data_IF_448511965268
#
_entry.id   IF_448511965268
#
_cell.length_a   1.000
_cell.length_b   1.000
_cell.length_c   1.000
_cell.angle_alpha   90.00
_cell.angle_beta   90.00
_cell.angle_gamma   90.00
#
_symmetry.space_group_name_H-M   'P 1'
#
loop_
_entity.id
_entity.type
_entity.pdbx_description
1 polymer ?
#
# COMPACT_ATOMS: atom_id res chain seq x y z
N UNK A 1 -18.40 -17.49 13.08
CA UNK A 1 -16.68 -17.94 13.45
C UNK A 1 -16.32 -16.91 15.01
N UNK A 2 -15.75 -17.57 15.84
CA UNK A 2 -15.28 -16.80 16.67
C UNK A 2 -14.01 -15.17 16.24
N UNK A 3 -14.50 -14.72 17.01
CA UNK A 3 -14.14 -13.15 16.67
C UNK A 3 -12.93 -12.75 17.06
N UNK A 4 -11.35 -13.78 17.49
CA UNK A 4 -10.58 -13.90 17.29
C UNK A 4 -10.13 -13.82 16.36
N UNK A 5 -10.39 -14.66 14.93
CA UNK A 5 -9.89 -14.74 13.99
C UNK A 5 -10.11 -14.20 12.75
N UNK A 6 -11.39 -12.53 12.66
CA UNK A 6 -11.56 -12.17 11.94
C UNK A 6 -10.33 -11.12 11.04
N UNK A 7 -9.40 -10.83 11.92
CA UNK A 7 -8.62 -9.85 11.36
C UNK A 7 -7.57 -11.13 10.49
N UNK A 8 -7.32 -11.93 10.94
CA UNK A 8 -6.79 -13.66 10.37
C UNK A 8 -7.20 -13.45 8.51
N UNK A 9 -8.63 -13.68 8.90
CA UNK A 9 -9.91 -13.70 7.75
C UNK A 9 -9.44 -12.75 6.72
N UNK A 10 -9.89 -11.38 7.12
CA UNK A 10 -9.57 -10.00 6.35
C UNK A 10 -8.30 -10.38 5.55
N UNK A 11 -7.03 -10.76 6.35
CA UNK A 11 -5.68 -10.83 5.80
C UNK A 11 -5.67 -11.78 4.96
N UNK A 12 -6.22 -13.02 4.96
CA UNK A 12 -6.15 -13.78 4.33
C UNK A 12 -6.92 -14.19 3.16
N UNK A 13 -7.98 -13.01 2.96
CA UNK A 13 -9.19 -12.98 1.70
C UNK A 13 -8.12 -12.05 1.01
N UNK A 14 -7.32 -10.79 1.48
CA UNK A 14 -7.05 -10.44 1.04
C UNK A 14 -5.63 -10.33 0.07
N UNK A 15 -4.91 -11.18 1.03
CA UNK A 15 -3.91 -11.99 0.01
C UNK A 15 -4.06 -12.73 -1.07
N UNK A 16 -5.55 -13.53 -0.75
CA UNK A 16 -5.54 -14.52 -1.97
C UNK A 16 -5.98 -13.47 -3.28
N UNK A 17 -6.53 -12.37 -2.72
CA UNK A 17 -7.32 -12.01 -3.77
C UNK A 17 -6.16 -10.51 -4.67
N UNK A 18 -5.27 -9.77 -3.90
CA UNK A 18 -4.16 -9.08 -4.10
C UNK A 18 -2.94 -9.97 -4.65
N UNK A 19 -2.42 -10.90 -4.00
CA UNK A 19 -1.84 -11.64 -4.27
C UNK A 19 -1.81 -12.22 -5.59
N UNK A 20 -2.97 -12.76 -5.81
CA UNK A 20 -3.56 -13.36 -7.47
C UNK A 20 -3.17 -12.48 -8.12
N UNK A 21 -3.13 -11.00 -7.95
CA UNK A 21 -3.18 -10.11 -9.32
C UNK A 21 -1.42 -10.29 -9.64
N UNK A 22 -0.42 -10.67 -8.62
CA UNK A 22 1.19 -10.89 -9.09
C UNK A 22 1.18 -12.37 -9.72
N UNK A 23 0.70 -13.64 -9.30
CA UNK A 23 0.52 -14.52 -10.27
C UNK A 23 0.25 -14.60 -11.55
N UNK A 24 -0.67 -13.56 -12.04
CA UNK A 24 -0.96 -13.64 -13.43
C UNK A 24 -1.12 -12.33 -13.61
N UNK A 25 0.45 -11.27 -13.74
CA UNK A 25 -0.08 -9.57 -14.09
C UNK A 25 0.01 -9.45 -15.38
N UNK A 26 -0.76 -8.67 -15.64
CA UNK A 26 -0.80 -7.73 -16.91
C UNK A 26 0.34 -8.01 -17.33
N UNK A 27 1.19 -7.81 -18.33
CA UNK A 27 2.54 -7.12 -19.19
C UNK A 27 2.49 -5.67 -18.78
N UNK A 28 3.53 -5.18 -18.51
CA UNK A 28 3.76 -3.53 -18.30
C UNK A 28 3.47 -3.11 -20.17
N UNK A 29 2.30 -3.19 -20.67
CA UNK A 29 2.48 -2.93 -22.08
C UNK A 29 1.47 -1.46 -21.87
N UNK A 30 1.20 -0.70 -20.89
CA UNK A 30 0.75 0.10 -20.89
C UNK A 30 1.27 1.08 -20.41
N UNK A 31 1.54 2.92 -21.12
CA UNK A 31 1.94 3.65 -20.65
C UNK A 31 2.38 3.65 -19.62
N UNK A 32 1.49 3.89 -18.44
CA UNK A 32 1.29 4.01 -16.72
C UNK A 32 2.48 3.20 -16.38
N UNK A 33 1.78 2.04 -16.33
CA UNK A 33 3.07 0.97 -15.58
C UNK A 33 4.26 1.00 -15.86
N UNK A 34 4.44 1.11 -17.41
CA UNK A 34 5.68 0.85 -17.83
C UNK A 34 7.07 2.37 -17.57
N UNK A 35 6.32 3.18 -17.59
CA UNK A 35 6.99 4.38 -16.88
C UNK A 35 7.38 4.34 -15.70
N UNK A 36 6.24 3.72 -14.72
CA UNK A 36 6.62 3.41 -13.43
C UNK A 36 7.67 2.68 -12.97
N UNK A 37 7.88 1.65 -13.78
CA UNK A 37 8.61 0.20 -13.60
C UNK A 37 9.81 0.71 -14.59
N UNK A 38 10.29 1.46 -15.06
CA UNK A 38 11.25 2.13 -15.81
C UNK A 38 12.07 3.25 -15.23
N UNK A 39 11.64 4.00 -14.21
CA UNK A 39 11.91 5.19 -13.24
C UNK A 39 12.84 4.21 -12.00
N UNK A 40 11.41 3.54 -11.82
CA UNK A 40 12.17 2.42 -10.56
C UNK A 40 13.57 1.63 -11.01
N UNK A 41 13.62 0.85 -12.05
CA UNK A 41 15.01 0.33 -12.72
C UNK A 41 15.95 1.19 -13.04
N UNK A 42 15.67 2.32 -13.41
CA UNK A 42 16.48 3.79 -13.98
C UNK A 42 17.47 4.22 -12.31
N UNK A 43 16.24 4.38 -11.45
CA UNK A 43 16.79 4.51 -10.05
C UNK A 43 17.85 3.48 -9.45
N UNK A 44 18.02 2.74 -10.09
CA UNK A 44 18.53 1.22 -9.58
C UNK A 44 20.03 1.08 -10.64
N UNK A 45 19.66 1.66 -10.98
CA UNK A 45 20.77 1.15 -12.36
C UNK A 45 21.57 2.38 -12.13
N UNK A 46 21.55 3.89 -12.30
CA UNK A 46 21.97 5.05 -11.64
C UNK A 46 22.72 4.77 -10.31
N UNK A 47 22.04 4.07 -9.60
CA UNK A 47 22.34 4.68 -8.03
C UNK A 47 21.48 6.15 -7.46
N UNK A 48 20.90 6.80 -7.90
CA UNK A 48 20.35 8.01 -7.97
C UNK A 48 18.85 7.90 -7.23
N UNK A 49 18.66 7.91 -5.97
CA UNK A 49 17.69 7.36 -5.36
C UNK A 49 16.70 8.36 -5.12
N UNK A 50 17.51 10.08 -5.39
CA UNK A 50 16.45 11.10 -5.08
C UNK A 50 16.19 11.44 -6.03
N UNK A 51 16.75 11.80 -7.66
CA UNK A 51 15.80 12.15 -8.70
C UNK A 51 15.28 11.08 -9.42
N UNK A 52 14.11 10.98 -9.05
CA UNK A 52 13.93 10.38 -10.48
C UNK A 52 13.74 10.54 -12.22
N UNK A 53 14.39 9.53 -13.34
CA UNK A 53 14.34 9.94 -14.26
C UNK A 53 13.31 9.04 -15.29
N UNK A 54 13.09 9.44 -16.22
CA UNK A 54 12.65 8.67 -17.48
C UNK A 54 13.25 9.59 -18.65
N UNK A 55 14.30 8.70 -19.39
CA UNK A 55 14.79 8.75 -20.52
C UNK A 55 16.00 10.20 -20.37
N UNK A 56 16.63 10.03 -19.46
CA UNK A 56 17.49 11.24 -18.83
C UNK A 56 16.70 12.41 -18.48
N UNK A 57 15.47 12.51 -18.81
CA UNK A 57 14.68 13.46 -17.93
C UNK A 57 14.29 13.14 -16.51
N UNK A 58 14.19 14.61 -15.75
CA UNK A 58 13.82 14.76 -14.84
C UNK A 58 11.87 14.66 -14.64
N UNK A 59 11.19 13.38 -13.66
CA UNK A 59 10.40 13.40 -13.57
C UNK A 59 9.37 13.26 -12.39
N UNK A 60 9.04 14.36 -11.94
CA UNK A 60 8.55 15.04 -10.72
C UNK A 60 7.25 15.38 -10.12
N UNK A 61 6.60 14.11 -10.81
CA UNK A 61 4.96 14.20 -10.87
C UNK A 61 4.18 13.69 -9.94
N UNK A 62 5.43 12.47 -9.67
CA UNK A 62 5.06 11.57 -8.28
C UNK A 62 6.00 11.53 -7.12
N UNK A 63 5.16 11.58 -6.07
CA UNK A 63 6.12 11.12 -4.77
C UNK A 63 7.18 9.45 -5.33
N UNK A 64 8.67 9.63 -4.33
CA UNK A 64 9.00 8.92 -4.96
C UNK A 64 9.09 7.86 -3.95
N UNK A 65 8.12 7.41 -3.05
CA UNK A 65 8.00 6.21 -2.25
C UNK A 65 7.74 4.97 -2.95
N UNK A 66 6.47 4.88 -4.06
CA UNK A 66 6.58 4.28 -4.80
C UNK A 66 7.71 3.41 -5.53
N UNK A 67 8.79 4.60 -6.14
CA UNK A 67 9.93 3.89 -7.25
C UNK A 67 10.46 3.20 -5.48
N UNK A 68 11.29 4.18 -4.63
CA UNK A 68 11.72 3.26 -3.70
C UNK A 68 11.24 1.99 -3.42
N UNK A 69 9.75 1.77 -3.33
CA UNK A 69 9.80 0.65 -2.74
C UNK A 69 9.76 -0.90 -3.91
N UNK A 70 9.68 -0.13 -5.68
CA UNK A 70 9.96 -0.89 -6.51
C UNK A 70 10.92 -1.66 -6.90
N UNK A 71 12.10 -0.35 -6.63
CA UNK A 71 13.23 -0.27 -7.14
C UNK A 71 13.87 -1.34 -5.56
N UNK A 72 13.23 -1.48 -4.48
CA UNK A 72 13.79 -2.63 -3.34
C UNK A 72 13.09 -4.18 -3.93
N UNK A 73 12.22 -4.39 -4.65
CA UNK A 73 11.49 -5.46 -4.99
C UNK A 73 12.73 -6.05 -5.98
N UNK A 74 12.52 -5.01 -6.88
CA UNK A 74 14.07 -5.37 -8.23
C UNK A 74 15.14 -5.67 -7.65
N UNK A 75 15.89 -5.43 -6.33
CA UNK A 75 17.06 -5.45 -5.86
C UNK A 75 16.70 -6.91 -5.56
N UNK A 76 15.67 -7.35 -4.71
CA UNK A 76 15.34 -8.38 -4.06
C UNK A 76 14.73 -10.05 -4.72
N UNK A 77 14.54 -9.59 -5.79
CA UNK A 77 13.73 -10.02 -6.82
C UNK A 77 14.29 -10.72 -8.52
N UNK A 78 14.85 -9.64 -8.87
CA UNK A 78 15.28 -8.92 -9.83
C UNK A 78 14.53 -8.23 -10.90
N UNK A 79 14.76 -7.79 -12.14
CA UNK A 79 13.85 -6.91 -12.99
C UNK A 79 12.43 -7.73 -13.59
N UNK A 80 11.33 -7.60 -12.94
CA UNK A 80 10.23 -8.32 -13.76
C UNK A 80 8.68 -7.62 -13.18
N UNK A 81 7.75 -7.90 -14.29
CA UNK A 81 6.59 -7.35 -14.06
C UNK A 81 5.95 -7.86 -12.55
N UNK A 82 5.61 -8.76 -12.04
CA UNK A 82 5.36 -9.22 -10.65
C UNK A 82 6.13 -8.26 -9.51
N UNK A 83 7.56 -8.38 -9.88
CA UNK A 83 8.32 -7.75 -9.13
C UNK A 83 7.75 -6.38 -8.70
N UNK A 84 7.77 -5.93 -9.57
CA UNK A 84 7.53 -4.51 -9.89
C UNK A 84 5.66 -4.05 -9.05
N UNK A 85 4.76 -5.05 -8.81
CA UNK A 85 3.81 -4.58 -8.30
C UNK A 85 3.32 -5.21 -7.21
N UNK A 86 4.42 -6.31 -6.78
CA UNK A 86 4.51 -6.32 -4.85
C UNK A 86 3.86 -5.66 -3.86
N UNK A 87 4.74 -4.07 -3.78
CA UNK A 87 4.61 -3.00 -2.64
C UNK A 87 3.30 -2.46 -3.27
N UNK A 88 2.54 -2.07 -4.58
CA UNK A 88 1.01 -2.07 -4.92
C UNK A 88 -0.11 -3.27 -4.13
N UNK A 89 -0.12 -4.31 -4.17
CA UNK A 89 -0.98 -5.48 -3.65
C UNK A 89 -0.38 -5.56 -2.13
N UNK A 90 0.57 -5.28 -1.70
CA UNK A 90 1.26 -5.37 0.07
C UNK A 90 0.18 -4.20 0.46
N UNK A 91 0.61 -3.15 -0.14
CA UNK A 91 -0.02 -2.08 -0.14
C UNK A 91 -1.92 -1.63 0.13
N UNK A 92 -2.03 -2.47 -1.07
CA UNK A 92 -3.58 -2.91 -0.73
C UNK A 92 -4.18 -3.78 0.48
N UNK A 93 -3.18 -4.99 0.75
CA UNK A 93 -3.81 -6.18 1.91
C UNK A 93 -3.38 -4.98 3.41
N UNK A 94 -2.42 -4.40 3.33
CA UNK A 94 -1.97 -3.28 4.58
C UNK A 94 -3.57 -2.72 4.80
N UNK A 95 -3.87 -1.90 3.81
CA UNK A 95 -5.04 -1.22 4.00
C UNK A 95 -6.31 -1.58 4.64
N UNK A 96 -6.59 -2.96 3.75
CA UNK A 96 -8.06 -3.71 4.06
C UNK A 96 -7.62 -4.18 5.62
N UNK A 97 -6.60 -4.73 6.37
CA UNK A 97 -5.91 -5.14 7.30
C UNK A 97 -6.15 -3.15 8.20
N UNK A 98 -5.82 -2.33 7.80
CA UNK A 98 -5.94 -1.07 9.05
C UNK A 98 -7.17 -0.79 8.62
N UNK A 99 -8.29 -0.71 7.89
CA UNK A 99 -9.41 -0.52 7.98
C UNK A 99 -10.26 -1.34 8.75
N UNK A 100 -9.96 -2.93 8.86
CA UNK A 100 -10.26 -3.87 9.88
C UNK A 100 -9.81 -3.15 10.76
N UNK A 101 -8.85 -2.81 11.72
CA UNK A 101 -8.42 -2.11 13.16
C UNK A 101 -9.21 -1.27 13.25
N UNK A 102 -9.05 0.32 12.13
CA UNK A 102 -10.24 1.10 12.54
C UNK A 102 -11.48 0.91 12.92
N UNK A 103 -11.92 -0.02 12.08
CA UNK A 103 -13.52 -0.13 12.55
C UNK A 103 -13.62 -0.96 13.75
N UNK A 104 -12.68 -1.93 14.39
CA UNK A 104 -12.93 -2.37 15.38
C UNK A 104 -12.57 -1.50 17.01
N UNK A 105 -11.76 -0.26 16.41
CA UNK A 105 -11.38 0.95 17.45
C UNK A 105 -12.78 1.61 17.67
N UNK A 106 -13.44 1.74 16.78
CA UNK A 106 -14.20 3.07 16.17
C UNK A 106 -15.88 2.25 16.94
N UNK A 107 -16.00 1.40 16.54
CA UNK A 107 -17.47 0.56 16.95
C UNK A 107 -17.04 -0.62 17.63
N UNK A 108 -16.82 -1.71 16.49
CA UNK A 108 -16.71 -3.44 16.99
C UNK A 108 -15.71 -4.16 16.40
N UNK A 109 -15.59 -5.23 16.95
CA UNK A 109 -14.88 -6.49 16.28
C UNK A 109 -15.48 -6.57 14.89
N UNK A 110 -16.79 -6.95 15.00
CA UNK A 110 -17.87 -6.77 14.14
C UNK A 110 -17.57 -6.21 12.78
N UNK A 111 -18.10 -4.63 13.06
CA UNK A 111 -17.75 -3.66 12.23
C UNK A 111 -16.75 -3.61 11.66
N UNK A 112 -15.74 -4.05 12.54
CA UNK A 112 -13.84 -3.99 11.71
C UNK A 112 -14.20 -5.06 10.41
N UNK A 113 -14.74 -6.21 11.15
CA UNK A 113 -14.66 -7.50 10.07
C UNK A 113 -15.44 -7.11 8.82
N UNK A 114 -16.78 -6.60 8.50
CA UNK A 114 -16.99 -5.96 7.48
C UNK A 114 -17.00 -5.04 6.78
N UNK A 115 -15.88 -3.84 7.37
CA UNK A 115 -15.58 -3.27 6.55
C UNK A 115 -14.27 -3.38 6.06
N UNK A 116 -13.10 -4.51 6.65
CA UNK A 116 -12.01 -5.16 5.64
C UNK A 116 -12.61 -5.42 4.73
N UNK A 117 -13.38 -6.46 4.99
CA UNK A 117 -13.59 -7.88 3.99
C UNK A 117 -15.13 -6.84 3.40
N UNK A 118 -15.70 -5.97 2.94
CA UNK A 118 -15.86 -5.08 1.99
C UNK A 118 -14.71 -4.25 1.10
N UNK A 119 -14.22 -3.37 1.75
CA UNK A 119 -12.90 -3.47 0.98
C UNK A 119 -11.74 -4.22 0.27
N UNK A 120 -11.44 -5.13 0.77
CA UNK A 120 -11.12 -6.48 0.30
C UNK A 120 -11.99 -7.04 -1.09
N UNK A 121 -12.91 -6.92 -1.06
CA UNK A 121 -13.91 -7.13 -2.14
C UNK A 121 -14.72 -6.26 -3.06
N UNK A 122 -14.01 -5.07 -2.86
CA UNK A 122 -14.47 -3.82 -3.84
C UNK A 122 -13.60 -4.17 -5.04
N UNK A 123 -14.28 -4.04 -5.90
CA UNK A 123 -14.03 -3.85 -7.69
C UNK A 123 -12.92 -2.76 -7.92
N UNK A 124 -13.15 -1.74 -7.08
CA UNK A 124 -12.88 -0.30 -7.23
C UNK A 124 -11.42 -0.70 -7.29
N UNK A 125 -10.58 -1.35 -5.17
CA UNK A 125 -9.51 -1.54 -4.98
C UNK A 125 -8.91 -2.71 -5.80
N UNK A 126 -9.54 -3.84 -6.37
CA UNK A 126 -8.98 -4.45 -7.37
C UNK A 126 -8.93 -4.11 -8.62
N UNK A 127 -9.06 -3.33 -9.10
CA UNK A 127 -9.08 -2.51 -10.66
C UNK A 127 -7.87 -2.04 -10.64
N UNK A 128 -7.61 -1.25 -9.48
CA UNK A 128 -6.33 -0.30 -9.00
C UNK A 128 -5.06 -0.52 -8.41
N UNK A 129 -5.70 -2.21 -7.90
CA UNK A 129 -3.95 -2.98 -7.95
C UNK A 129 -3.04 -3.54 -8.78
N UNK A 130 -4.39 -3.29 -10.25
CA UNK A 130 -3.37 -4.02 -11.45
C UNK A 130 -3.20 -3.14 -12.18
N UNK A 131 -2.64 -1.75 -11.64
CA UNK A 131 -1.99 -0.70 -12.60
C UNK A 131 -0.82 -0.57 -11.69
N UNK A 132 -0.14 0.11 -12.23
CA UNK A 132 0.81 0.46 -10.88
C UNK A 132 1.09 2.07 -10.81
N UNK A 133 0.01 2.81 -9.94
CA UNK A 133 -0.59 3.66 -9.48
C UNK A 133 -0.42 4.47 -8.16
N UNK A 134 0.30 5.30 -7.79
CA UNK A 134 0.71 5.44 -6.55
C UNK A 134 -0.75 5.40 -5.67
N UNK A 135 -1.96 5.55 -5.90
CA UNK A 135 -3.04 6.01 -5.33
C UNK A 135 -3.32 4.72 -3.98
N UNK A 136 -2.97 3.71 -3.96
CA UNK A 136 -3.41 2.47 -2.85
C UNK A 136 -2.52 3.14 -2.02
N UNK A 137 -0.64 3.02 -2.04
CA UNK A 137 0.20 3.74 -1.13
C UNK A 137 0.00 4.98 -0.50
N UNK A 138 -0.78 6.01 -1.38
CA UNK A 138 -1.49 7.13 -0.69
C UNK A 138 -2.66 6.96 -0.10
N UNK A 139 -3.61 5.98 -0.15
CA UNK A 139 -4.70 5.71 0.22
C UNK A 139 -4.06 4.88 1.69
N UNK A 140 -3.31 3.72 1.96
CA UNK A 140 -2.78 3.75 3.18
C UNK A 140 -2.58 4.54 3.88
N UNK A 141 -1.42 5.10 3.71
CA UNK A 141 -0.48 5.96 4.32
C UNK A 141 -1.38 7.46 5.02
N UNK A 142 -2.37 7.88 4.33
CA UNK A 142 -3.85 9.15 4.67
C UNK A 142 -4.44 8.35 5.54
N UNK A 143 -5.07 7.41 5.23
CA UNK A 143 -5.76 6.15 6.34
C UNK A 143 -4.99 6.12 7.66
N UNK A 144 -3.61 5.68 7.18
CA UNK A 144 -2.91 5.41 8.65
C UNK A 144 -2.50 6.74 9.42
N UNK A 145 -2.36 7.83 9.23
CA UNK A 145 -2.43 8.97 9.83
C UNK A 145 -3.99 9.53 10.33
N UNK A 146 -4.39 9.51 9.82
CA UNK A 146 -5.89 9.46 10.21
C UNK A 146 -6.12 8.86 11.47
N UNK A 147 -6.13 7.27 10.96
CA UNK A 147 -6.09 6.79 12.56
C UNK A 147 -5.27 6.76 13.61
N UNK A 148 -3.94 7.03 13.26
CA UNK A 148 -2.95 7.29 13.95
C UNK A 148 -3.30 8.60 14.74
N UNK A 149 -3.35 10.15 14.42
CA UNK A 149 -4.38 10.80 14.76
C UNK A 149 -5.58 11.23 15.73
N UNK A 150 -6.63 9.80 15.69
CA UNK A 150 -7.77 9.91 16.32
C UNK A 150 -7.77 9.00 17.50
N UNK A 151 -6.72 7.80 17.19
CA UNK A 151 -5.99 7.18 18.39
C UNK A 151 -5.23 8.13 19.42
N UNK A 152 -4.45 9.16 19.10
CA UNK A 152 -3.71 10.12 19.95
C UNK A 152 -4.26 11.14 20.73
N UNK A 153 -5.57 11.29 20.12
CA UNK A 153 -6.60 12.39 20.65
C UNK A 153 -7.71 11.48 22.10
N UNK A 154 -8.11 10.06 21.96
CA UNK A 154 -8.71 9.11 22.44
C UNK A 154 -7.48 8.67 23.39
N UNK A 155 -6.14 8.90 23.33
CA UNK A 155 -5.34 8.07 23.81
C UNK A 155 -4.65 9.18 25.43
N UNK A 156 -4.22 8.23 26.30
CA UNK A 156 -3.56 8.67 27.30
C UNK A 156 -1.80 9.37 26.90
N UNK A 157 -1.61 10.22 27.56
CA UNK A 157 -0.29 10.89 27.28
C UNK A 157 0.72 10.22 26.64
N UNK A 158 1.29 8.93 26.93
CA UNK A 158 2.44 7.98 26.59
C UNK A 158 1.86 6.99 25.53
N UNK A 159 0.24 6.87 25.22
CA UNK A 159 0.26 6.07 23.99
C UNK A 159 -0.64 7.06 22.67
N UNK A 160 -1.11 8.24 23.34
CA UNK A 160 -0.98 9.51 22.36
C UNK A 160 -0.16 10.47 21.54
N UNK A 161 1.36 10.42 22.24
CA UNK A 161 2.46 11.24 21.35
C UNK A 161 2.90 9.86 20.84
N UNK A 162 2.91 8.32 20.94
CA UNK A 162 3.00 7.12 20.11
C UNK A 162 2.25 7.26 18.23
N UNK A 163 0.79 7.41 18.95
CA UNK A 163 -0.04 7.48 17.71
C UNK A 163 0.13 8.74 17.11
N UNK A 164 0.62 10.07 17.40
CA UNK A 164 0.85 11.12 16.98
C UNK A 164 1.46 11.39 16.13
N UNK A 165 3.07 10.48 16.56
CA UNK A 165 4.28 10.15 16.00
C UNK A 165 4.00 9.26 14.50
N UNK A 166 3.37 8.37 14.81
CA UNK A 166 3.06 7.51 13.61
C UNK A 166 2.38 7.51 12.84
N UNK A 167 1.04 8.71 13.11
CA UNK A 167 0.12 9.48 12.21
C UNK A 167 1.37 10.13 11.41
N UNK A 168 1.75 11.31 12.07
CA UNK A 168 2.91 11.87 11.10
C UNK A 168 3.85 11.30 10.45
N UNK A 169 4.40 10.45 10.73
CA UNK A 169 5.14 9.61 9.82
C UNK A 169 4.72 8.91 9.04
N UNK A 170 3.12 9.01 8.91
CA UNK A 170 2.52 8.36 7.58
C UNK A 170 2.02 9.67 6.96
N UNK A 171 2.38 10.74 6.72
CA UNK A 171 2.13 11.89 6.08
C UNK A 171 3.22 12.08 5.27
N UNK A 172 4.09 11.72 5.94
CA UNK A 172 6.12 11.72 5.01
C UNK A 172 6.77 12.74 5.75
#
# INVERSE_FOLDING_TARGET
VPDRYYGLIVIVVALVIFLGCIVSPPSLMDDVDAVQAQIARNMLESGDWVTPRLDGVVYLEKPPLKYWLIALCYLAFGVHDWAARIPVALGAVLLCWLTYQFGCWAESRRAGFYAGLALATCVGLFIFTRVLIADILVTLTITASIYGYMRAIEGREEESRRWALLGAAAMG
#
